data_IF_042474421278
#
_entry.id   IF_042474421278
#
_cell.length_a   1.000
_cell.length_b   1.000
_cell.length_c   1.000
_cell.angle_alpha   90.00
_cell.angle_beta   90.00
_cell.angle_gamma   90.00
#
_symmetry.space_group_name_H-M   'P 1'
#
loop_
_entity.id
_entity.type
_entity.pdbx_description
1 polymer ?
#
# COMPACT_ATOMS: atom_id res chain seq x y z
N UNK A 1 -17.68 13.60 1.25
CA UNK A 1 -17.55 12.24 1.69
C UNK A 1 -16.83 11.82 0.29
N UNK A 2 -15.92 11.15 0.23
CA UNK A 2 -14.89 10.24 -0.97
C UNK A 2 -15.86 9.41 -1.67
N UNK A 3 -16.17 9.55 -2.68
CA UNK A 3 -16.62 8.68 -3.94
C UNK A 3 -16.07 7.30 -4.04
N UNK A 4 -17.00 5.93 -3.58
CA UNK A 4 -16.30 4.92 -3.76
C UNK A 4 -16.86 4.36 -5.13
N UNK A 5 -16.32 3.46 -5.46
CA UNK A 5 -16.54 3.10 -6.73
C UNK A 5 -16.41 1.17 -7.47
N UNK A 6 -17.49 0.67 -7.29
CA UNK A 6 -17.60 -1.02 -6.97
C UNK A 6 -16.54 -1.55 -8.71
N UNK A 7 -16.03 -2.58 -8.17
CA UNK A 7 -15.17 -3.22 -9.17
C UNK A 7 -16.08 -4.70 -9.09
N UNK A 8 -15.26 -5.25 -10.17
CA UNK A 8 -16.27 -6.88 -10.46
C UNK A 8 -14.67 -7.40 -10.21
N UNK A 9 -14.58 -8.76 -9.31
CA UNK A 9 -13.72 -9.59 -9.01
C UNK A 9 -13.11 -10.48 -10.39
N UNK A 10 -11.74 -10.04 -9.94
CA UNK A 10 -10.70 -10.98 -11.25
C UNK A 10 -9.46 -10.45 -10.74
N UNK A 11 -8.62 -10.81 -11.20
CA UNK A 11 -6.90 -10.62 -11.08
C UNK A 11 -6.27 -10.18 -12.38
N UNK A 12 -5.31 -9.28 -12.05
CA UNK A 12 -4.45 -8.33 -12.86
C UNK A 12 -5.21 -7.04 -13.63
N UNK A 13 -6.52 -6.67 -12.48
CA UNK A 13 -7.45 -5.41 -13.04
C UNK A 13 -6.55 -4.05 -12.52
N UNK A 14 -7.34 -3.26 -13.63
CA UNK A 14 -6.33 -2.18 -13.73
C UNK A 14 -7.60 -1.43 -13.14
N UNK A 15 -7.72 -0.64 -11.94
CA UNK A 15 -8.94 -0.03 -11.66
C UNK A 15 -9.14 1.48 -12.06
N UNK A 16 -9.65 2.07 -12.50
CA UNK A 16 -10.39 3.58 -13.09
C UNK A 16 -11.40 4.43 -12.70
N UNK A 17 -11.06 5.35 -12.31
CA UNK A 17 -12.07 6.75 -11.46
C UNK A 17 -12.38 7.40 -12.65
N UNK A 18 -13.39 7.23 -13.31
CA UNK A 18 -13.93 8.00 -14.81
C UNK A 18 -13.61 9.52 -14.10
N UNK A 19 -13.11 10.78 -14.89
CA UNK A 19 -12.52 11.90 -14.73
C UNK A 19 -13.79 12.56 -14.24
N UNK A 20 -13.99 13.22 -13.61
CA UNK A 20 -14.64 14.39 -12.76
C UNK A 20 -15.69 13.75 -11.55
N UNK A 21 -15.52 12.37 -11.49
CA UNK A 21 -16.01 11.78 -10.00
C UNK A 21 -14.86 11.86 -8.65
N UNK A 22 -13.55 12.36 -9.07
CA UNK A 22 -12.35 12.59 -8.00
C UNK A 22 -12.68 13.65 -7.23
N UNK A 23 -11.32 13.87 -6.85
CA UNK A 23 -11.57 15.12 -5.41
C UNK A 23 -10.73 16.24 -6.05
N UNK A 24 -11.55 17.10 -6.35
CA UNK A 24 -10.59 18.79 -6.57
C UNK A 24 -10.00 18.93 -5.46
N UNK A 25 -8.44 19.02 -5.93
CA UNK A 25 -7.16 19.15 -5.28
C UNK A 25 -6.92 21.04 -5.28
N UNK A 26 -7.59 21.34 -6.41
CA UNK A 26 -7.49 22.85 -6.57
C UNK A 26 -7.99 23.96 -5.20
N UNK A 27 -8.68 23.17 -4.07
CA UNK A 27 -8.90 23.43 -2.97
C UNK A 27 -8.09 23.61 -2.08
N UNK A 28 -7.03 22.74 -2.30
CA UNK A 28 -5.73 22.86 -1.08
C UNK A 28 -4.77 23.81 -1.07
N UNK A 29 -3.76 24.08 -0.44
CA UNK A 29 -2.59 25.03 -1.27
C UNK A 29 -1.72 23.35 -0.87
N UNK A 30 -1.16 24.51 -2.64
CA UNK A 30 0.41 23.61 -3.14
C UNK A 30 1.14 22.56 -1.97
N UNK A 31 1.71 23.85 -1.26
CA UNK A 31 2.78 22.84 -0.16
C UNK A 31 2.16 22.11 1.23
N UNK A 32 0.91 22.33 1.30
CA UNK A 32 0.24 21.26 1.97
C UNK A 32 0.10 19.70 1.32
N UNK A 33 0.13 19.46 -0.15
CA UNK A 33 -0.04 18.35 -0.82
C UNK A 33 1.44 17.60 -1.13
N UNK A 34 2.37 18.31 -0.76
CA UNK A 34 3.83 18.10 -1.36
C UNK A 34 4.28 17.02 0.35
N UNK A 35 4.10 17.22 1.38
CA UNK A 35 4.41 16.97 2.51
C UNK A 35 3.53 16.35 3.49
N UNK A 36 3.64 15.02 3.83
CA UNK A 36 2.52 14.81 5.19
C UNK A 36 2.97 15.25 6.24
N UNK A 37 1.73 15.79 7.14
CA UNK A 37 1.77 16.36 8.06
C UNK A 37 2.36 15.39 8.97
N UNK A 38 3.71 16.37 9.76
CA UNK A 38 4.61 15.39 10.98
C UNK A 38 3.89 15.18 12.31
N UNK A 39 2.74 15.67 12.52
CA UNK A 39 2.09 15.88 13.97
C UNK A 39 0.99 15.01 13.68
N UNK A 40 0.54 14.85 12.69
CA UNK A 40 -0.87 13.96 12.87
C UNK A 40 -1.37 12.32 11.99
N UNK A 41 0.36 12.26 11.28
CA UNK A 41 0.32 10.73 10.50
C UNK A 41 -0.67 11.39 9.30
N UNK A 42 -1.02 12.45 8.80
CA UNK A 42 -2.17 12.31 7.54
C UNK A 42 -1.30 12.93 6.36
N UNK A 43 -1.80 12.40 5.32
CA UNK A 43 -1.23 12.22 4.25
C UNK A 43 -2.39 13.00 3.50
N UNK A 44 -1.43 14.02 2.34
CA UNK A 44 -2.49 14.62 1.33
C UNK A 44 -3.27 13.97 0.53
N UNK A 45 -2.99 12.75 0.24
CA UNK A 45 -3.32 11.51 -0.74
C UNK A 45 -3.43 10.44 -0.12
N UNK A 46 -4.71 9.65 -0.29
CA UNK A 46 -5.18 8.34 0.33
C UNK A 46 -5.61 7.76 -0.92
N UNK A 47 -5.18 6.99 -1.41
CA UNK A 47 -6.19 5.78 -1.97
C UNK A 47 -6.39 4.40 -1.35
N UNK A 48 -7.38 4.09 -0.78
CA UNK A 48 -8.24 3.00 -0.05
C UNK A 48 -8.97 2.34 -1.30
N UNK A 49 -8.07 1.22 -1.05
CA UNK A 49 -9.13 -0.35 -1.64
C UNK A 49 -9.82 -0.93 -0.62
N UNK A 50 -10.91 -1.21 -0.66
CA UNK A 50 -11.52 -2.44 0.02
C UNK A 50 -12.18 -3.36 -0.60
N UNK A 51 -12.61 -4.77 0.07
CA UNK A 51 -13.21 -6.05 -0.30
C UNK A 51 -14.86 -5.76 -0.04
N UNK A 52 -15.41 -5.40 -1.11
CA UNK A 52 -16.85 -5.56 -0.82
C UNK A 52 -17.21 -7.13 -0.50
N UNK A 53 -17.98 -7.11 0.96
CA UNK A 53 -18.38 -8.36 1.60
C UNK A 53 -19.24 -8.32 0.04
N UNK A 54 -19.65 -9.33 0.17
CA UNK A 54 -20.72 -10.58 -0.76
C UNK A 54 -21.89 -10.29 0.49
N UNK A 55 -23.47 -9.24 -0.40
CA UNK A 55 -24.55 -9.19 0.03
C UNK A 55 -24.92 -10.61 0.78
N UNK A 56 -25.26 -10.53 1.91
CA UNK A 56 -25.91 -11.73 2.63
C UNK A 56 -26.98 -12.32 2.01
N UNK A 57 -26.71 -13.22 0.94
CA UNK A 57 -27.85 -13.77 0.18
C UNK A 57 -28.72 -14.03 1.17
N UNK A 58 -29.87 -13.54 1.46
CA UNK A 58 -31.43 -13.99 2.28
C UNK A 58 -31.99 -15.10 1.96
N UNK A 59 -31.46 -16.06 1.43
CA UNK A 59 -31.85 -17.31 0.75
C UNK A 59 -31.23 -18.77 0.70
N UNK A 60 -30.36 -18.80 1.99
CA UNK A 60 -29.73 -19.74 2.39
C UNK A 60 -30.65 -20.27 3.40
N UNK A 61 -31.51 -21.15 3.45
CA UNK A 61 -31.91 -22.15 4.52
C UNK A 61 -30.99 -22.22 5.56
N UNK A 62 -31.19 -21.05 7.00
CA UNK A 62 -30.48 -21.47 7.96
C UNK A 62 -30.55 -22.85 8.46
N UNK A 63 -28.87 -23.85 8.36
CA UNK A 63 -28.63 -24.86 8.75
C UNK A 63 -28.78 -24.20 9.88
N UNK A 64 -29.12 -24.53 11.17
CA UNK A 64 -28.72 -24.22 12.88
C UNK A 64 -27.59 -24.13 13.29
N UNK A 65 -26.53 -24.60 12.97
CA UNK A 65 -25.04 -25.30 13.33
C UNK A 65 -23.89 -24.95 12.78
N UNK A 66 -24.34 -23.91 11.51
CA UNK A 66 -22.71 -23.64 10.93
C UNK A 66 -22.55 -22.23 11.53
N UNK A 67 -21.01 -22.01 12.04
CA UNK A 67 -20.69 -20.29 12.44
C UNK A 67 -20.49 -19.79 10.77
N UNK A 68 -21.27 -18.45 11.26
CA UNK A 68 -20.89 -17.70 9.85
C UNK A 68 -19.86 -17.19 9.30
N UNK A 69 -19.14 -17.49 8.17
CA UNK A 69 -17.97 -17.16 8.17
C UNK A 69 -17.50 -15.70 8.88
N UNK A 70 -16.56 -15.56 9.59
CA UNK A 70 -16.27 -13.89 10.05
C UNK A 70 -15.43 -13.49 8.58
N UNK A 71 -16.07 -13.09 7.67
CA UNK A 71 -15.28 -12.55 6.72
C UNK A 71 -15.22 -11.21 6.96
N UNK A 72 -14.32 -10.53 7.99
CA UNK A 72 -13.69 -8.94 8.20
C UNK A 72 -13.57 -8.68 6.09
N UNK A 73 -13.92 -7.38 6.52
CA UNK A 73 -13.55 -6.87 5.37
C UNK A 73 -11.67 -6.60 5.02
N UNK A 74 -11.35 -7.14 4.08
CA UNK A 74 -9.44 -6.87 3.71
C UNK A 74 -9.60 -5.24 3.09
N UNK A 75 -8.73 -4.62 3.28
CA UNK A 75 -8.18 -3.02 2.58
C UNK A 75 -6.92 -3.09 2.32
N UNK A 76 -6.75 -2.47 1.48
CA UNK A 76 -5.45 -1.85 0.88
C UNK A 76 -5.48 -0.50 0.87
N UNK A 77 -4.38 0.52 1.47
CA UNK A 77 -4.02 1.51 1.76
C UNK A 77 -2.70 2.15 1.26
N UNK A 78 -2.83 3.03 0.61
CA UNK A 78 -1.75 3.85 -0.05
C UNK A 78 -1.94 5.17 0.30
N UNK A 79 -0.84 5.51 0.73
CA UNK A 79 -0.40 6.72 1.26
C UNK A 79 0.34 7.28 0.65
N UNK A 80 0.11 8.30 0.11
CA UNK A 80 0.93 9.32 -1.15
C UNK A 80 0.78 10.84 -0.77
N UNK A 81 1.81 11.68 -1.56
CA UNK A 81 1.82 12.77 -1.59
C UNK A 81 1.60 13.57 -3.16
N UNK A 82 1.60 15.02 -3.62
CA UNK A 82 1.46 15.07 -4.66
C UNK A 82 3.13 16.10 -4.70
N UNK A 83 3.63 15.37 -6.27
CA UNK A 83 4.93 16.23 -6.16
C UNK A 83 5.01 17.04 -7.61
N UNK A 84 5.62 17.92 -7.89
CA UNK A 84 5.37 19.03 -9.02
C UNK A 84 6.78 18.55 -9.77
N UNK A 85 6.59 18.16 -11.16
CA UNK A 85 7.14 17.79 -12.13
C UNK A 85 8.14 18.96 -12.70
N UNK A 86 9.26 19.38 -13.34
CA UNK A 86 9.93 19.85 -13.58
C UNK A 86 9.52 20.98 -14.57
N UNK A 87 8.03 20.26 -15.57
CA UNK A 87 7.01 20.34 -16.50
C UNK A 87 6.03 21.31 -15.81
N UNK A 88 6.03 21.12 -14.62
CA UNK A 88 4.92 21.74 -14.27
C UNK A 88 3.78 20.73 -13.91
N UNK A 89 3.90 19.63 -14.08
CA UNK A 89 2.49 18.91 -14.04
C UNK A 89 2.58 18.06 -12.86
N UNK A 90 1.46 17.54 -11.95
CA UNK A 90 1.73 16.74 -11.14
C UNK A 90 1.78 15.35 -11.10
N UNK A 91 2.35 14.64 -10.09
CA UNK A 91 2.60 13.26 -10.00
C UNK A 91 2.90 13.03 -8.61
N UNK A 92 1.82 11.98 -8.54
CA UNK A 92 1.86 10.69 -7.22
C UNK A 92 3.21 10.49 -6.58
N UNK A 93 3.46 10.76 -5.56
CA UNK A 93 4.44 9.92 -4.62
C UNK A 93 4.49 8.87 -3.94
N UNK A 94 4.43 7.61 -4.01
CA UNK A 94 4.69 6.91 -2.77
C UNK A 94 5.12 6.98 -1.49
N UNK A 95 4.40 6.85 -0.41
CA UNK A 95 5.14 7.44 1.11
C UNK A 95 5.12 5.68 1.52
N UNK A 96 4.12 5.17 1.91
CA UNK A 96 3.70 4.60 2.77
C UNK A 96 2.68 3.37 1.92
N UNK A 97 2.42 2.18 2.45
CA UNK A 97 1.61 1.37 1.68
C UNK A 97 1.23 0.37 3.66
N UNK A 98 0.09 0.02 3.33
CA UNK A 98 -0.65 -0.77 4.47
C UNK A 98 -1.80 -1.79 4.37
N UNK A 99 -1.71 -2.88 4.66
CA UNK A 99 -2.75 -3.90 4.74
C UNK A 99 -3.76 -3.99 5.85
N UNK A 100 -4.77 -3.88 5.75
CA UNK A 100 -6.24 -4.40 6.60
C UNK A 100 -6.72 -5.67 6.39
N UNK A 101 -6.28 -6.68 7.40
CA UNK A 101 -6.73 -8.07 7.40
C UNK A 101 -6.73 -8.60 8.84
N UNK A 102 -8.01 -9.21 8.87
CA UNK A 102 -8.63 -9.54 9.93
C UNK A 102 -8.55 -8.44 11.45
N UNK A 103 -8.79 -6.76 10.88
CA UNK A 103 -8.64 -6.16 11.96
C UNK A 103 -7.36 -5.52 12.25
N UNK A 104 -6.50 -6.76 12.04
CA UNK A 104 -4.91 -5.95 11.94
C UNK A 104 -4.02 -4.86 10.91
N UNK A 105 -3.44 -4.41 11.27
CA UNK A 105 -2.68 -3.04 10.15
C UNK A 105 -1.31 -4.11 10.01
N UNK A 106 -1.05 -4.10 8.70
CA UNK A 106 0.23 -4.52 8.20
C UNK A 106 1.06 -3.47 7.35
N UNK A 107 2.00 -2.91 7.95
CA UNK A 107 2.68 -1.72 6.84
C UNK A 107 3.24 -3.04 5.60
N UNK A 108 3.67 -2.32 4.19
CA UNK A 108 4.05 -2.90 3.34
C UNK A 108 5.57 -2.59 3.48
N UNK A 109 6.60 -3.14 3.37
CA UNK A 109 7.70 -2.47 3.18
C UNK A 109 8.50 -3.27 1.89
N UNK A 110 9.25 -2.68 1.10
CA UNK A 110 9.92 -3.30 -0.07
C UNK A 110 10.63 -4.38 0.45
N UNK A 111 10.96 -5.40 -0.14
CA UNK A 111 12.02 -6.48 0.25
C UNK A 111 12.89 -6.33 -1.10
N UNK A 112 14.78 -5.66 -0.54
CA UNK A 112 15.66 -5.27 -1.22
C UNK A 112 16.01 -6.32 -1.62
N UNK A 113 16.36 -6.78 -2.84
CA UNK A 113 17.26 -7.48 -3.91
C UNK A 113 16.51 -8.14 -4.06
N UNK A 114 15.15 -8.10 -5.13
CA UNK A 114 14.16 -8.15 -5.95
C UNK A 114 14.05 -7.48 -6.83
N UNK A 115 14.88 -7.07 -7.47
CA UNK A 115 15.11 -5.96 -8.58
C UNK A 115 14.35 -6.85 -10.05
N UNK A 116 13.12 -6.60 -9.75
CA UNK A 116 11.80 -7.10 -10.83
C UNK A 116 13.11 -6.45 -12.37
N UNK A 117 13.46 -6.60 -12.98
CA UNK A 117 14.01 -6.83 -14.40
C UNK A 117 12.90 -6.06 -15.41
N UNK A 118 12.09 -4.79 -15.01
CA UNK A 118 10.94 -4.49 -16.08
C UNK A 118 10.21 -3.07 -15.58
N UNK A 119 11.22 -2.43 -15.27
CA UNK A 119 11.21 -0.80 -15.34
C UNK A 119 12.64 -0.07 -15.99
N UNK A 120 12.66 -0.12 -17.61
CA UNK A 120 13.44 0.95 -18.38
C UNK A 120 13.33 2.44 -17.89
N UNK A 121 13.76 2.44 -16.88
CA UNK A 121 13.68 3.91 -15.48
C UNK A 121 15.25 4.74 -15.17
N UNK A 122 16.28 4.80 -15.88
CA UNK A 122 17.02 6.01 -15.48
C UNK A 122 17.98 5.99 -14.36
N UNK A 123 18.53 4.54 -13.95
CA UNK A 123 19.91 5.00 -13.33
C UNK A 123 21.25 3.77 -13.56
N UNK A 124 21.84 4.07 -14.09
CA UNK A 124 22.95 3.74 -14.50
C UNK A 124 24.16 3.23 -13.52
N UNK A 125 23.39 2.16 -12.85
CA UNK A 125 24.83 1.42 -12.11
C UNK A 125 24.33 -0.49 -12.17
N UNK A 126 25.20 -0.83 -13.29
CA UNK A 126 25.15 -2.44 -13.54
C UNK A 126 25.47 -3.07 -12.51
N UNK A 127 26.73 -2.93 -11.56
CA UNK A 127 26.70 -3.19 -10.25
C UNK A 127 25.69 -3.21 -9.12
N UNK A 128 24.63 -2.72 -9.20
CA UNK A 128 23.78 -2.63 -8.47
C UNK A 128 22.53 -4.13 -8.69
N UNK A 129 23.46 -4.51 -9.91
CA UNK A 129 21.77 -5.94 -10.78
C UNK A 129 22.55 -7.31 -10.19
N UNK A 130 24.10 -7.29 -9.72
CA UNK A 130 24.70 -8.60 -9.51
C UNK A 130 24.46 -8.82 -8.34
N UNK A 131 24.78 -10.15 -8.06
CA UNK A 131 24.93 -10.85 -6.93
C UNK A 131 25.73 -10.44 -6.12
N UNK A 132 25.62 -9.75 -5.31
CA UNK A 132 26.23 -9.05 -3.65
C UNK A 132 27.68 -10.26 -3.69
N UNK A 133 27.39 -11.68 -3.28
CA UNK A 133 28.14 -12.56 -3.06
C UNK A 133 28.96 -13.28 -4.09
N UNK A 134 28.60 -13.20 -5.30
CA UNK A 134 29.68 -13.78 -6.02
C UNK A 134 30.22 -12.68 -7.65
N UNK A 135 29.54 -11.72 -7.59
CA UNK A 135 29.27 -10.28 -8.94
C UNK A 135 29.41 -10.91 -10.29
N UNK A 136 28.92 -11.88 -10.38
CA UNK A 136 28.27 -12.49 -11.67
C UNK A 136 27.26 -13.11 -11.91
N UNK A 137 26.52 -13.42 -11.61
CA UNK A 137 24.66 -14.28 -11.57
C UNK A 137 24.15 -13.20 -11.16
N UNK A 138 22.85 -13.06 -11.97
CA UNK A 138 22.29 -11.71 -11.53
C UNK A 138 21.45 -11.78 -10.07
N UNK A 139 20.78 -11.12 -9.44
CA UNK A 139 20.70 -11.07 -8.03
C UNK A 139 19.20 -11.56 -8.23
N UNK A 140 19.06 -12.98 -7.69
CA UNK A 140 18.06 -13.97 -7.55
C UNK A 140 17.24 -13.87 -5.97
N UNK A 141 18.29 -13.45 -5.03
CA UNK A 141 18.26 -13.76 -3.57
C UNK A 141 17.70 -12.33 -2.88
N UNK A 142 16.24 -12.75 -2.31
CA UNK A 142 15.73 -11.27 -1.55
C UNK A 142 16.91 -11.33 0.07
N UNK A 143 17.17 -10.50 0.21
CA UNK A 143 17.70 -9.67 1.18
C UNK A 143 16.33 -9.10 2.34
N UNK A 144 16.16 -9.85 3.34
CA UNK A 144 14.70 -9.28 4.47
C UNK A 144 15.81 -8.77 5.33
N UNK A 145 15.57 -7.47 5.48
CA UNK A 145 16.24 -6.63 6.71
C UNK A 145 15.93 -7.92 8.03
N UNK A 146 17.02 -8.09 8.87
CA UNK A 146 17.39 -9.22 9.93
C UNK A 146 16.19 -8.64 10.88
N UNK A 147 15.29 -9.39 11.51
CA UNK A 147 14.34 -9.67 12.36
C UNK A 147 14.98 -9.82 13.69
N UNK A 148 16.58 -9.04 14.18
CA UNK A 148 17.13 -9.50 15.23
C UNK A 148 16.77 -7.91 15.92
N UNK A 149 15.46 -7.36 15.90
CA UNK A 149 14.76 -7.34 16.94
C UNK A 149 15.37 -6.73 18.30
N UNK A 150 16.08 -5.68 18.12
CA UNK A 150 16.96 -4.90 19.66
C UNK A 150 15.01 -4.41 20.57
N UNK A 151 14.76 -5.49 21.34
CA UNK A 151 13.67 -5.29 22.13
C UNK A 151 14.29 -4.28 22.88
N UNK A 152 13.90 -2.58 22.71
CA UNK A 152 14.70 -1.55 23.58
C UNK A 152 13.70 -2.06 25.02
N UNK A 153 14.16 -2.11 26.19
CA UNK A 153 13.68 -2.55 27.61
C UNK A 153 13.72 -0.96 28.15
N UNK A 154 12.71 -0.84 28.21
CA UNK A 154 12.36 0.28 29.09
C UNK A 154 10.37 0.17 29.03
N UNK A 155 9.58 -0.61 30.47
CA UNK A 155 10.18 -0.74 31.56
C UNK A 155 9.56 -1.62 32.08
N UNK A 156 10.41 -2.71 33.29
CA UNK A 156 9.57 -3.60 34.26
C UNK A 156 8.09 -3.81 34.10
N UNK A 157 8.02 -5.17 34.29
CA UNK A 157 6.99 -6.21 34.95
C UNK A 157 7.38 -6.06 36.28
N UNK A 158 6.76 -5.76 37.03
CA UNK A 158 6.60 -6.48 38.60
C UNK A 158 4.99 -7.13 38.37
N UNK A 159 5.25 -8.16 39.27
CA UNK A 159 4.22 -9.36 39.08
C UNK A 159 2.61 -8.30 38.90
#
# INVERSE_FOLDING_TARGET
MPTKIPFYKGLNQIFYQPSGTGIDLGFFELDDLLKPSPREDAFPLVIFVETCLPPLSTDVQVQPNQPLPNVSPQAQITQAVLEKNNKGHFQVRLIKQALWVDNIRYELREIYGMENSGEEGFDDSEAAKECVICLTEPKDTAVLPCRHMVRAPTLSLFF
#
